data_IF_590856062571
#
_entry.id   IF_590856062571
#
_cell.length_a   1.000
_cell.length_b   1.000
_cell.length_c   1.000
_cell.angle_alpha   90.00
_cell.angle_beta   90.00
_cell.angle_gamma   90.00
#
_symmetry.space_group_name_H-M   'P 1'
#
loop_
_entity.id
_entity.type
_entity.pdbx_description
1 polymer ?
#
# COMPACT_ATOMS: atom_id res chain seq x y z
N UNK A 1 -37.84 -1.91 69.69
CA UNK A 1 -37.12 -2.02 68.50
C UNK A 1 -35.62 -3.17 68.46
N UNK A 2 -35.75 -3.87 68.06
CA UNK A 2 -34.79 -5.09 68.24
C UNK A 2 -33.18 -4.93 68.39
N UNK A 3 -32.46 -5.45 68.67
CA UNK A 3 -31.10 -5.55 68.51
C UNK A 3 -30.68 -6.69 68.05
N UNK A 4 -29.42 -7.23 67.97
CA UNK A 4 -28.29 -8.17 68.26
C UNK A 4 -27.95 -8.69 66.51
N UNK A 5 -26.51 -8.91 66.90
CA UNK A 5 -25.84 -9.82 65.69
C UNK A 5 -25.26 -10.96 66.49
N UNK A 6 -24.97 -11.60 65.54
CA UNK A 6 -23.80 -12.63 65.93
C UNK A 6 -23.88 -14.33 65.97
N UNK A 7 -23.23 -14.94 65.08
CA UNK A 7 -22.72 -16.21 65.56
C UNK A 7 -22.97 -17.07 64.42
N UNK A 8 -22.17 -17.90 64.06
CA UNK A 8 -21.49 -19.01 63.75
C UNK A 8 -21.56 -20.25 63.74
N UNK A 9 -21.86 -21.80 63.23
CA UNK A 9 -20.93 -22.57 63.68
C UNK A 9 -21.07 -24.04 63.16
N UNK A 10 -20.72 -24.91 62.58
CA UNK A 10 -20.82 -26.39 62.57
C UNK A 10 -21.51 -27.08 61.43
N UNK A 11 -20.93 -27.77 60.66
CA UNK A 11 -19.93 -29.16 60.42
C UNK A 11 -21.14 -30.65 60.72
N UNK A 12 -20.98 -31.56 60.03
CA UNK A 12 -20.03 -32.10 59.11
C UNK A 12 -21.08 -33.28 58.48
N UNK A 13 -20.00 -34.31 57.99
CA UNK A 13 -20.26 -35.62 57.69
C UNK A 13 -20.84 -36.04 55.97
N UNK A 14 -19.95 -36.50 55.06
CA UNK A 14 -19.16 -38.22 55.25
C UNK A 14 -20.09 -38.89 54.47
N UNK A 15 -19.71 -39.97 53.32
CA UNK A 15 -18.18 -40.34 53.06
C UNK A 15 -18.01 -41.29 52.12
N UNK A 16 -17.08 -41.65 51.22
CA UNK A 16 -16.89 -42.90 50.51
C UNK A 16 -17.22 -42.99 48.95
N UNK A 17 -16.93 -43.06 48.21
CA UNK A 17 -15.42 -43.78 47.96
C UNK A 17 -15.50 -44.44 46.80
N UNK A 18 -14.90 -44.66 45.62
CA UNK A 18 -14.49 -45.74 44.61
C UNK A 18 -13.50 -45.43 43.44
N UNK A 19 -11.85 -46.22 43.83
CA UNK A 19 -11.00 -45.98 42.50
C UNK A 19 -11.61 -46.55 41.49
N UNK A 20 -11.24 -46.34 40.16
CA UNK A 20 -10.94 -47.26 39.31
C UNK A 20 -10.44 -46.61 37.85
N UNK A 21 -9.40 -47.36 37.30
CA UNK A 21 -8.18 -47.19 36.51
C UNK A 21 -8.80 -47.40 34.80
N UNK A 22 -7.50 -46.70 34.43
CA UNK A 22 -6.99 -46.89 33.07
C UNK A 22 -7.73 -46.66 31.77
N UNK A 23 -6.73 -46.02 31.16
CA UNK A 23 -6.35 -45.96 29.61
C UNK A 23 -7.35 -45.87 28.46
N UNK A 24 -7.50 -44.57 27.41
CA UNK A 24 -7.28 -44.92 26.52
C UNK A 24 -7.59 -43.60 25.45
N UNK A 25 -6.85 -43.25 24.67
CA UNK A 25 -6.80 -42.57 23.65
C UNK A 25 -7.60 -41.66 22.51
N UNK A 26 -7.14 -40.25 22.47
CA UNK A 26 -7.69 -39.87 21.66
C UNK A 26 -8.72 -38.70 22.58
N UNK A 27 -8.71 -37.18 21.91
CA UNK A 27 -8.10 -36.36 20.72
C UNK A 27 -8.14 -35.06 20.65
N UNK A 28 -7.20 -34.34 20.04
CA UNK A 28 -7.62 -33.31 19.69
C UNK A 28 -8.15 -31.84 20.63
N UNK A 29 -6.78 -31.24 20.95
CA UNK A 29 -6.76 -29.86 21.69
C UNK A 29 -7.49 -28.53 20.45
N UNK A 30 -8.26 -28.26 21.25
CA UNK A 30 -8.87 -26.74 20.44
C UNK A 30 -8.09 -25.89 21.20
N UNK A 31 -7.41 -25.43 20.84
CA UNK A 31 -6.72 -24.00 21.20
C UNK A 31 -7.19 -23.57 20.38
N UNK A 32 -8.09 -22.01 20.25
CA UNK A 32 -7.95 -21.19 21.53
C UNK A 32 -7.48 -20.22 20.58
N UNK A 33 -8.03 -19.49 19.57
CA UNK A 33 -7.09 -18.72 18.49
C UNK A 33 -6.96 -17.56 19.78
N UNK A 34 -5.44 -17.39 19.58
CA UNK A 34 -4.79 -16.21 19.99
C UNK A 34 -5.02 -15.04 18.77
N UNK A 35 -6.13 -14.18 19.53
CA UNK A 35 -5.91 -12.84 19.08
C UNK A 35 -4.01 -12.12 19.15
N UNK A 36 -4.06 -11.70 17.61
CA UNK A 36 -2.78 -11.60 17.68
C UNK A 36 -3.10 -10.13 18.30
N UNK A 37 -2.78 -10.15 19.07
CA UNK A 37 -1.95 -8.41 19.78
C UNK A 37 -1.31 -8.16 19.27
N UNK A 38 -1.32 -7.29 17.95
CA UNK A 38 -0.63 -6.27 17.27
C UNK A 38 -0.33 -5.06 17.87
N UNK A 39 1.31 -5.62 18.74
CA UNK A 39 1.76 -4.17 19.44
C UNK A 39 1.60 -3.35 18.73
N UNK A 40 1.12 -1.95 19.22
CA UNK A 40 0.54 -0.95 18.55
C UNK A 40 1.98 -0.21 18.57
N UNK A 41 2.82 -0.30 17.49
CA UNK A 41 3.49 0.31 16.56
C UNK A 41 2.93 1.86 16.34
N UNK A 42 3.15 2.75 16.77
CA UNK A 42 2.31 4.33 16.36
C UNK A 42 2.33 4.03 15.04
N UNK A 43 1.11 3.58 14.35
CA UNK A 43 1.15 3.85 13.16
C UNK A 43 1.42 5.09 12.32
N UNK A 44 2.69 4.82 11.27
CA UNK A 44 2.64 6.07 9.69
C UNK A 44 1.40 6.00 9.30
N UNK A 45 0.56 6.68 9.53
CA UNK A 45 -0.05 7.16 8.63
C UNK A 45 0.06 7.51 7.41
N UNK A 46 -0.26 7.41 6.38
CA UNK A 46 0.02 7.94 4.58
C UNK A 46 -1.04 7.88 4.00
N UNK A 47 -1.93 9.24 4.39
CA UNK A 47 -2.49 10.32 3.91
C UNK A 47 -2.30 10.96 3.26
N UNK A 48 -2.70 11.11 1.40
CA UNK A 48 -3.85 11.19 0.91
C UNK A 48 -4.29 9.60 0.31
N UNK A 49 -5.44 9.73 -0.39
CA UNK A 49 -5.65 8.03 -0.93
C UNK A 49 -6.49 8.91 -1.80
N UNK A 50 -6.44 8.08 -3.27
CA UNK A 50 -7.24 8.25 -4.46
C UNK A 50 -8.48 7.51 -4.19
N UNK A 51 -9.25 7.52 -4.60
CA UNK A 51 -10.74 6.90 -4.55
C UNK A 51 -11.20 6.91 -6.24
N UNK A 52 -11.52 6.15 -7.26
CA UNK A 52 -12.07 6.19 -8.29
C UNK A 52 -13.48 5.54 -8.94
N UNK A 53 -14.45 5.75 -9.61
CA UNK A 53 -15.28 5.11 -10.25
C UNK A 53 -14.82 4.13 -11.34
N UNK A 54 -15.10 2.58 -10.97
CA UNK A 54 -14.90 1.40 -11.28
C UNK A 54 -16.15 1.37 -12.37
N UNK A 55 -17.29 1.91 -12.96
CA UNK A 55 -18.45 1.81 -13.59
C UNK A 55 -19.82 1.08 -12.62
N UNK A 56 -19.22 0.70 -11.40
CA UNK A 56 -20.47 0.17 -10.69
C UNK A 56 -19.96 1.01 -9.51
N UNK A 57 -18.92 1.16 -8.87
CA UNK A 57 -19.18 1.83 -7.36
C UNK A 57 -17.61 2.81 -7.33
N UNK A 58 -17.51 3.74 -6.18
CA UNK A 58 -15.88 3.76 -6.27
C UNK A 58 -15.68 2.87 -5.29
N UNK A 59 -14.49 3.03 -5.74
CA UNK A 59 -13.19 2.32 -5.17
C UNK A 59 -12.31 2.86 -4.29
N UNK A 60 -11.83 2.59 -3.38
CA UNK A 60 -10.37 3.23 -2.29
C UNK A 60 -9.08 2.22 -3.32
N UNK A 61 -8.17 3.15 -4.01
CA UNK A 61 -7.01 3.11 -4.34
C UNK A 61 -5.75 3.19 -3.52
N UNK A 62 -4.97 3.47 -3.57
CA UNK A 62 -3.47 4.01 -2.90
C UNK A 62 -3.55 5.00 -2.54
N UNK A 63 -2.49 5.20 -1.11
CA UNK A 63 -1.73 6.67 -1.18
C UNK A 63 -1.14 6.87 -2.84
N UNK A 64 -1.09 8.29 -2.25
CA UNK A 64 -0.11 9.21 -3.35
C UNK A 64 0.79 10.09 -2.93
N UNK A 65 2.03 10.45 -2.91
CA UNK A 65 3.27 11.30 -2.74
C UNK A 65 3.71 10.57 -1.62
N UNK A 66 4.17 9.21 -1.52
CA UNK A 66 4.31 8.63 -0.53
C UNK A 66 6.04 8.62 -0.97
N UNK A 67 6.58 9.43 -1.49
CA UNK A 67 7.78 10.32 -1.02
C UNK A 67 8.19 11.41 -0.80
N UNK A 68 6.54 11.91 0.35
CA UNK A 68 6.40 13.00 0.92
C UNK A 68 6.76 12.45 2.25
N UNK A 69 7.31 11.07 3.02
CA UNK A 69 7.88 11.19 3.86
C UNK A 69 9.28 10.80 4.09
N UNK A 70 9.91 10.95 3.03
CA UNK A 70 11.62 10.69 2.79
C UNK A 70 12.18 12.01 3.49
N UNK A 71 12.61 11.94 4.64
CA UNK A 71 13.50 13.21 5.56
C UNK A 71 14.46 13.61 4.51
N UNK A 72 15.27 12.73 3.83
CA UNK A 72 16.52 12.88 3.54
C UNK A 72 15.98 13.72 2.26
N UNK A 73 14.83 13.89 1.66
CA UNK A 73 14.76 14.66 0.85
C UNK A 73 15.66 16.24 0.33
N UNK A 74 15.84 16.84 -0.50
CA UNK A 74 16.26 18.43 -0.72
C UNK A 74 14.97 19.21 -1.56
N UNK A 75 14.16 18.42 -2.14
CA UNK A 75 13.18 19.34 -2.58
C UNK A 75 11.59 18.63 -2.06
N UNK A 76 11.06 20.20 -1.85
CA UNK A 76 9.50 19.62 -0.63
C UNK A 76 8.46 19.27 -1.64
N UNK A 77 8.51 19.79 -2.88
CA UNK A 77 7.71 19.11 -3.74
C UNK A 77 8.27 17.90 -4.65
N UNK A 78 6.92 16.92 -4.67
CA UNK A 78 7.18 15.85 -4.82
C UNK A 78 6.14 15.43 -6.27
N UNK A 79 7.04 15.23 -7.83
CA UNK A 79 6.02 14.63 -8.26
C UNK A 79 5.79 13.29 -8.10
N UNK A 80 4.75 12.50 -8.17
CA UNK A 80 4.16 11.38 -8.01
C UNK A 80 3.18 10.82 -9.36
N UNK A 81 3.84 10.13 -10.23
CA UNK A 81 3.28 8.96 -10.91
C UNK A 81 2.64 7.46 -10.84
N UNK A 82 1.38 7.65 -9.97
CA UNK A 82 0.79 6.60 -9.69
C UNK A 82 -0.07 5.95 -10.41
N UNK A 83 0.11 4.15 -10.51
CA UNK A 83 -0.31 3.71 -11.83
C UNK A 83 -1.72 2.85 -11.02
N UNK A 84 -2.86 3.12 -11.49
CA UNK A 84 -3.83 3.05 -10.99
C UNK A 84 -4.34 1.26 -11.30
N UNK A 85 -4.26 0.76 -10.06
CA UNK A 85 -4.65 -0.64 -9.80
C UNK A 85 -6.02 -1.24 -10.32
N UNK A 86 -7.33 -0.26 -10.22
CA UNK A 86 -8.66 -0.41 -10.55
C UNK A 86 -8.30 0.09 -11.85
N UNK A 87 -8.70 -0.01 -13.26
CA UNK A 87 -9.29 0.54 -14.09
C UNK A 87 -10.52 1.55 -13.93
N UNK A 88 -10.25 2.61 -13.72
CA UNK A 88 -11.71 3.62 -14.00
C UNK A 88 -12.36 3.28 -15.25
N UNK A 89 -13.51 3.47 -15.20
CA UNK A 89 -15.08 3.77 -16.11
C UNK A 89 -15.14 5.11 -16.87
N UNK A 90 -15.96 5.34 -17.45
CA UNK A 90 -16.49 6.66 -17.77
C UNK A 90 -17.91 6.46 -17.30
N UNK A 91 -18.60 7.35 -16.85
CA UNK A 91 -19.29 7.88 -16.62
C UNK A 91 -19.99 9.26 -17.03
N UNK A 92 -20.69 9.48 -17.71
CA UNK A 92 -21.42 10.10 -18.98
C UNK A 92 -19.94 11.18 -19.75
N UNK A 93 -19.31 10.45 -20.15
CA UNK A 93 -18.01 11.42 -20.91
C UNK A 93 -16.56 11.63 -20.04
N UNK A 94 -16.86 11.12 -19.12
CA UNK A 94 -15.88 11.76 -17.70
C UNK A 94 -15.05 10.30 -16.84
N UNK A 95 -13.87 10.53 -16.89
CA UNK A 95 -13.29 9.40 -15.73
C UNK A 95 -13.65 10.64 -14.61
N UNK A 96 -13.95 9.45 -13.23
CA UNK A 96 -14.16 10.38 -12.14
C UNK A 96 -13.10 9.93 -10.95
N UNK A 97 -12.08 10.65 -10.15
CA UNK A 97 -11.49 10.59 -9.34
C UNK A 97 -12.07 11.78 -8.40
N UNK A 98 -11.41 10.89 -6.81
CA UNK A 98 -11.66 11.69 -6.25
C UNK A 98 -9.78 11.47 -5.32
N UNK A 99 -9.57 12.69 -3.99
CA UNK A 99 -8.48 12.51 -3.16
C UNK A 99 -8.98 12.94 -2.37
N UNK A 100 -8.71 12.24 -0.95
CA UNK A 100 -8.87 12.06 0.21
C UNK A 100 -7.88 12.05 1.57
N UNK A 101 -8.71 13.22 1.92
CA UNK A 101 -7.57 13.61 3.72
C UNK A 101 -8.22 13.07 4.80
N UNK A 102 -7.69 11.90 5.58
CA UNK A 102 -8.37 11.47 6.47
C UNK A 102 -8.00 11.14 7.48
N UNK A 103 -6.56 11.10 7.90
CA UNK A 103 -5.60 10.61 8.82
C UNK A 103 -5.02 11.77 9.50
N UNK A 104 -4.09 12.16 9.18
CA UNK A 104 -3.25 13.24 10.42
C UNK A 104 -2.77 14.07 9.32
N UNK A 105 -2.37 13.96 8.15
CA UNK A 105 -2.02 14.81 7.40
C UNK A 105 -2.43 16.17 6.54
N UNK A 106 -1.56 16.93 6.28
CA UNK A 106 -2.28 18.15 5.47
C UNK A 106 -1.17 17.95 4.29
N UNK A 107 -2.12 17.76 3.00
CA UNK A 107 -2.12 17.71 1.42
C UNK A 107 -1.84 18.94 0.55
N UNK A 108 -1.33 19.56 0.19
CA UNK A 108 -0.87 19.88 -1.23
C UNK A 108 -0.91 20.01 -2.05
N UNK A 109 -1.37 20.09 -3.53
CA UNK A 109 -1.43 19.65 -4.67
C UNK A 109 -1.61 20.31 -5.57
N UNK A 110 -1.16 20.06 -7.05
CA UNK A 110 -1.47 20.95 -8.01
C UNK A 110 -1.15 19.60 -9.41
N UNK A 111 -0.98 20.60 -10.66
CA UNK A 111 -0.75 19.38 -11.71
C UNK A 111 -1.23 18.09 -11.99
N UNK A 112 -2.80 17.80 -11.89
CA UNK A 112 -3.49 16.63 -12.14
C UNK A 112 -3.50 16.60 -13.28
N UNK A 113 -2.85 15.42 -13.92
CA UNK A 113 -3.33 14.71 -15.16
C UNK A 113 -3.46 13.18 -15.05
N UNK A 114 -4.44 12.69 -15.79
CA UNK A 114 -4.74 11.39 -16.32
C UNK A 114 -4.47 10.92 -17.44
N UNK A 115 -3.09 10.28 -17.04
CA UNK A 115 -2.61 9.53 -18.42
C UNK A 115 -3.40 7.94 -18.75
N UNK A 116 -3.83 7.96 -20.08
CA UNK A 116 -4.53 6.55 -20.54
C UNK A 116 -3.07 6.07 -21.26
N UNK A 117 -3.64 4.49 -21.50
CA UNK A 117 -2.04 4.15 -21.98
C UNK A 117 -2.99 2.92 -22.35
N UNK A 118 -3.15 2.70 -23.97
CA UNK A 118 -4.03 1.23 -24.35
C UNK A 118 -2.73 1.18 -25.57
N UNK A 119 -2.07 -0.45 -24.80
CA UNK A 119 -1.39 -1.25 -24.86
C UNK A 119 -1.68 -3.03 -24.96
N UNK A 120 -1.10 -3.89 -25.76
CA UNK A 120 -1.65 -5.16 -25.97
C UNK A 120 -1.44 -5.80 -24.64
N UNK A 121 -2.24 -6.99 -24.36
CA UNK A 121 -3.10 -7.27 -22.81
C UNK A 121 -1.86 -8.18 -22.68
N UNK A 122 -1.07 -8.18 -23.09
CA UNK A 122 0.38 -9.36 -22.69
C UNK A 122 1.90 -8.12 -22.85
N UNK A 123 1.57 -7.16 -22.59
CA UNK A 123 2.45 -6.03 -22.17
C UNK A 123 2.00 -5.49 -20.72
N UNK A 124 2.91 -4.95 -19.92
CA UNK A 124 3.02 -4.81 -18.81
C UNK A 124 3.34 -3.44 -18.86
N UNK A 125 2.25 -2.50 -18.03
CA UNK A 125 2.69 -0.86 -18.22
C UNK A 125 3.21 -0.63 -16.31
N UNK A 126 4.36 0.63 -16.05
CA UNK A 126 4.70 0.69 -14.70
C UNK A 126 5.44 1.47 -14.73
N UNK A 127 5.69 2.29 -13.67
CA UNK A 127 6.86 3.60 -12.96
C UNK A 127 7.72 3.86 -12.84
N UNK A 128 8.95 3.86 -12.72
CA UNK A 128 9.93 4.15 -12.39
C UNK A 128 10.59 5.32 -12.73
N UNK A 129 11.59 5.90 -11.40
CA UNK A 129 11.65 6.73 -11.59
C UNK A 129 10.90 8.23 -12.10
N UNK A 130 9.83 7.78 -12.10
CA UNK A 130 8.62 9.38 -12.81
C UNK A 130 8.20 8.86 -14.08
N UNK A 131 9.31 7.81 -14.85
CA UNK A 131 9.29 7.59 -16.29
C UNK A 131 7.83 6.56 -16.41
N UNK A 132 7.48 6.33 -17.79
CA UNK A 132 6.34 5.44 -18.01
C UNK A 132 7.06 4.22 -19.02
N UNK A 133 7.18 3.32 -18.07
CA UNK A 133 7.91 1.70 -18.96
C UNK A 133 7.03 0.62 -19.09
N UNK A 134 7.62 -0.21 -20.43
CA UNK A 134 6.15 -1.38 -20.24
C UNK A 134 7.56 -2.47 -20.87
N UNK A 135 7.25 -3.45 -20.15
CA UNK A 135 7.68 -5.01 -20.32
C UNK A 135 6.61 -5.96 -20.61
N UNK A 136 7.39 -7.44 -21.08
CA UNK A 136 6.02 -8.13 -20.98
C UNK A 136 6.69 -9.40 -20.12
N UNK A 137 7.78 -9.86 -20.48
CA UNK A 137 8.27 -11.12 -20.08
C UNK A 137 9.09 -10.87 -18.86
N UNK A 138 8.51 -12.54 -18.25
CA UNK A 138 9.09 -12.00 -16.40
C UNK A 138 9.36 -13.20 -16.27
N UNK A 139 11.07 -13.30 -15.54
CA UNK A 139 11.97 -14.35 -15.12
C UNK A 139 11.68 -14.26 -13.32
N UNK A 140 11.36 -15.51 -13.23
CA UNK A 140 10.62 -16.16 -11.78
C UNK A 140 11.91 -16.52 -11.26
N UNK A 141 12.17 -16.06 -9.83
CA UNK A 141 13.61 -16.70 -9.47
C UNK A 141 13.35 -17.95 -8.89
N UNK A 142 14.56 -18.39 -9.00
CA UNK A 142 14.82 -20.11 -8.83
C UNK A 142 14.62 -20.50 -6.74
N UNK A 143 14.94 -19.66 -6.30
CA UNK A 143 15.18 -19.39 -4.58
C UNK A 143 14.79 -18.29 -3.93
N UNK A 144 13.97 -18.37 -3.49
CA UNK A 144 13.61 -17.11 -2.37
C UNK A 144 13.22 -18.09 -0.56
N UNK A 145 14.69 -17.61 -0.18
CA UNK A 145 14.70 -18.22 1.22
C UNK A 145 15.21 -17.03 2.30
N UNK A 146 13.99 -17.23 3.33
CA UNK A 146 14.16 -16.48 4.60
C UNK A 146 15.71 -16.76 5.52
N UNK A 147 15.82 -16.00 6.59
CA UNK A 147 17.06 -16.29 7.43
C UNK A 147 17.23 -17.46 8.11
N UNK A 148 16.30 -18.25 7.76
CA UNK A 148 16.40 -19.50 8.66
C UNK A 148 16.39 -20.51 7.41
N UNK A 149 16.22 -20.17 6.61
CA UNK A 149 16.46 -21.30 5.06
C UNK A 149 14.83 -21.77 4.66
N UNK A 150 13.98 -21.35 5.33
CA UNK A 150 12.22 -21.73 4.77
C UNK A 150 12.32 -21.21 3.77
N UNK A 151 11.68 -21.78 2.80
CA UNK A 151 11.48 -22.24 0.96
C UNK A 151 10.11 -20.91 1.06
N UNK A 152 10.37 -20.00 0.57
CA UNK A 152 8.98 -19.15 -0.18
C UNK A 152 9.23 -18.67 -1.59
N UNK A 153 9.62 -19.40 -2.41
CA UNK A 153 9.67 -19.79 -3.89
C UNK A 153 8.26 -19.50 -4.23
N UNK A 154 7.75 -20.51 -4.34
CA UNK A 154 6.12 -20.93 -5.16
C UNK A 154 5.52 -19.95 -4.13
N UNK A 155 5.69 -19.04 -2.69
CA UNK A 155 4.51 -18.43 -2.76
C UNK A 155 5.00 -16.54 -3.07
N UNK A 156 5.92 -16.40 -3.63
CA UNK A 156 6.30 -15.17 -3.84
C UNK A 156 6.48 -15.34 -5.07
N UNK A 157 6.42 -16.20 -5.93
CA UNK A 157 6.54 -16.53 -7.59
C UNK A 157 4.90 -16.66 -8.29
N UNK A 158 3.93 -16.49 -7.12
CA UNK A 158 2.77 -16.15 -7.98
C UNK A 158 2.22 -14.61 -7.73
N UNK A 159 1.71 -14.05 -8.81
CA UNK A 159 0.97 -13.16 -8.37
C UNK A 159 -0.68 -12.77 -8.44
N UNK A 160 -0.28 -12.68 -6.62
CA UNK A 160 -1.51 -13.17 -6.16
C UNK A 160 -1.85 -12.16 -4.85
N UNK A 161 -1.97 -11.21 -4.37
CA UNK A 161 -1.90 -10.85 -2.82
C UNK A 161 -2.78 -11.38 -1.82
N UNK A 162 -3.22 -12.67 -2.06
CA UNK A 162 -4.02 -13.35 -0.92
C UNK A 162 -2.83 -13.90 0.12
N UNK A 163 -1.55 -13.93 -0.75
CA UNK A 163 -0.40 -15.06 -0.19
C UNK A 163 0.60 -14.27 -0.55
N UNK A 164 0.85 -13.60 0.91
CA UNK A 164 2.56 -12.56 0.87
C UNK A 164 2.79 -13.13 2.53
N UNK A 165 4.68 -12.64 2.47
CA UNK A 165 4.91 -12.30 3.03
C UNK A 165 5.31 -10.99 4.11
N UNK A 166 4.86 -11.72 5.43
CA UNK A 166 4.06 -10.29 6.45
C UNK A 166 5.95 -10.26 6.97
N UNK A 167 6.43 -9.54 6.20
CA UNK A 167 7.97 -8.79 6.36
C UNK A 167 8.08 -8.40 7.52
N UNK A 168 8.74 -7.97 8.75
CA UNK A 168 9.06 -7.69 10.13
C UNK A 168 10.46 -6.73 10.51
N UNK A 169 10.87 -5.96 11.22
CA UNK A 169 11.68 -5.20 11.35
C UNK A 169 13.10 -6.85 11.41
N UNK A 170 14.23 -6.59 10.87
CA UNK A 170 15.26 -7.42 10.54
C UNK A 170 15.18 -8.65 9.82
N UNK A 171 14.14 -8.68 9.40
CA UNK A 171 13.58 -10.10 8.35
C UNK A 171 14.41 -9.59 7.36
N UNK A 172 14.41 -10.89 6.74
CA UNK A 172 15.91 -10.86 5.46
C UNK A 172 15.37 -12.38 4.45
N UNK A 173 15.51 -11.72 3.53
CA UNK A 173 14.67 -12.48 2.42
C UNK A 173 15.89 -12.60 1.14
N UNK A 174 16.38 -13.77 0.90
CA UNK A 174 17.53 -14.35 -0.53
C UNK A 174 16.92 -14.60 -1.36
N UNK A 175 16.88 -13.75 -2.44
CA UNK A 175 16.15 -13.58 -3.63
C UNK A 175 17.24 -14.01 -4.70
N UNK A 176 17.17 -15.37 -5.72
CA UNK A 176 18.20 -16.46 -6.63
C UNK A 176 17.44 -16.01 -7.88
N UNK A 177 18.37 -15.85 -8.79
CA UNK A 177 17.56 -16.17 -9.93
C UNK A 177 19.49 -16.97 -10.80
N UNK A 178 18.91 -18.02 -11.11
CA UNK A 178 20.10 -18.78 -11.96
C UNK A 178 20.40 -18.73 -13.09
N UNK A 179 19.37 -18.15 -13.85
CA UNK A 179 19.74 -17.96 -15.35
C UNK A 179 19.42 -16.24 -15.95
N UNK A 180 19.87 -15.49 -15.67
CA UNK A 180 19.95 -14.38 -16.37
C UNK A 180 19.70 -14.47 -17.66
N UNK A 181 18.47 -13.59 -18.94
CA UNK A 181 18.82 -13.90 -20.09
C UNK A 181 19.56 -12.71 -19.98
N UNK A 182 19.58 -12.79 -21.82
CA UNK A 182 20.81 -11.69 -22.36
C UNK A 182 20.05 -10.77 -22.85
N UNK A 183 20.03 -9.51 -21.98
CA UNK A 183 18.99 -8.41 -21.69
C UNK A 183 19.99 -7.13 -21.72
N UNK A 184 19.45 -6.11 -22.34
CA UNK A 184 20.39 -4.87 -22.17
C UNK A 184 20.04 -4.19 -20.49
N UNK A 185 19.48 -4.62 -19.82
CA UNK A 185 18.90 -3.88 -18.53
C UNK A 185 17.82 -5.08 -18.13
N UNK A 186 17.93 -4.68 -16.63
CA UNK A 186 17.71 -5.93 -15.63
C UNK A 186 16.89 -4.59 -14.37
N UNK A 187 15.55 -5.45 -14.35
CA UNK A 187 14.96 -4.75 -13.40
C UNK A 187 14.11 -5.73 -12.12
N UNK A 188 14.26 -4.90 -11.27
CA UNK A 188 13.56 -6.14 -10.32
C UNK A 188 11.93 -5.91 -10.23
N UNK A 189 11.22 -6.57 -10.53
CA UNK A 189 9.69 -5.93 -10.60
C UNK A 189 9.08 -6.73 -9.08
N UNK A 190 8.68 -6.46 -8.48
CA UNK A 190 8.11 -6.84 -7.27
C UNK A 190 6.85 -6.16 -6.43
N UNK A 191 5.79 -6.86 -6.01
CA UNK A 191 4.69 -6.40 -5.21
C UNK A 191 4.60 -6.12 -3.67
N UNK A 192 4.61 -4.60 -3.20
CA UNK A 192 4.47 -4.95 -2.02
C UNK A 192 3.83 -4.00 -1.37
N UNK A 193 2.99 -3.86 -0.08
CA UNK A 193 2.54 -2.84 1.17
C UNK A 193 2.62 -2.70 1.93
N UNK A 194 2.15 -1.52 2.59
CA UNK A 194 2.35 -0.99 4.16
C UNK A 194 1.86 -1.60 4.59
N UNK A 195 0.23 -1.37 4.20
CA UNK A 195 -1.07 -1.85 4.90
C UNK A 195 -2.02 -2.59 4.81
N UNK A 196 -1.81 -3.29 3.45
CA UNK A 196 -2.93 -3.80 2.20
C UNK A 196 -3.75 -4.38 3.85
N UNK A 197 -3.64 -4.93 4.56
CA UNK A 197 -4.73 -5.97 5.52
C UNK A 197 -5.23 -5.28 6.68
N UNK A 198 -4.37 -4.31 6.56
CA UNK A 198 -4.88 -3.51 8.16
C UNK A 198 -6.28 -3.21 8.28
N UNK A 199 -6.79 -3.75 9.18
CA UNK A 199 -8.97 -3.33 9.77
C UNK A 199 -8.84 -1.47 9.37
N UNK A 200 -7.90 -0.93 9.69
CA UNK A 200 -8.62 0.64 9.18
C UNK A 200 -8.30 0.93 8.36
N UNK A 201 -7.41 0.40 7.20
CA UNK A 201 -8.16 1.08 5.70
C UNK A 201 -8.85 0.02 5.36
N UNK A 202 -9.13 -1.15 5.50
CA UNK A 202 -9.94 -2.16 4.65
C UNK A 202 -11.20 -1.36 4.97
N UNK A 203 -12.03 -1.30 6.54
CA UNK A 203 -13.03 -0.61 7.20
C UNK A 203 -13.56 0.47 6.81
N UNK A 204 -12.79 1.35 6.23
CA UNK A 204 -12.44 2.64 5.95
C UNK A 204 -13.05 2.87 4.31
N UNK A 205 -12.68 1.76 3.71
CA UNK A 205 -12.85 1.73 2.28
C UNK A 205 -14.16 0.92 2.15
N UNK A 206 -14.48 -0.07 3.35
CA UNK A 206 -15.61 -0.79 3.00
C UNK A 206 -17.37 0.23 3.09
N UNK A 207 -16.85 1.09 3.93
CA UNK A 207 -17.81 2.02 4.75
C UNK A 207 -17.93 2.97 3.39
N UNK A 208 -17.13 3.66 3.06
CA UNK A 208 -16.80 4.45 1.93
C UNK A 208 -17.95 4.12 0.49
N UNK A 209 -17.94 2.80 0.54
CA UNK A 209 -17.90 2.31 -0.73
C UNK A 209 -19.58 2.16 -0.53
N UNK A 210 -20.45 1.63 0.45
CA UNK A 210 -21.79 1.68 0.92
C UNK A 210 -22.24 2.84 1.46
N UNK A 211 -22.08 4.02 1.49
CA UNK A 211 -22.34 5.42 1.42
C UNK A 211 -22.35 6.24 0.23
N UNK A 212 -22.06 5.80 -0.79
CA UNK A 212 -21.22 6.32 -1.81
C UNK A 212 -22.41 7.63 -2.76
N UNK A 213 -23.46 7.17 -3.05
CA UNK A 213 -24.40 8.17 -3.35
C UNK A 213 -24.03 9.34 -2.69
N UNK A 214 -24.23 9.83 -1.70
CA UNK A 214 -24.44 10.61 -0.94
C UNK A 214 -23.23 11.38 -0.29
N UNK A 215 -23.28 12.62 -0.67
CA UNK A 215 -22.08 13.24 -0.28
C UNK A 215 -21.95 13.68 0.76
N UNK A 216 -23.22 14.48 1.54
CA UNK A 216 -23.07 14.68 3.10
C UNK A 216 -22.76 13.55 3.96
N UNK A 217 -22.77 12.40 3.44
CA UNK A 217 -22.26 11.49 4.30
C UNK A 217 -21.24 11.20 4.17
N UNK A 218 -20.63 10.78 3.19
CA UNK A 218 -19.33 11.22 2.72
C UNK A 218 -18.18 11.92 3.75
N UNK A 219 -18.82 13.34 3.75
CA UNK A 219 -18.38 14.54 4.28
C UNK A 219 -18.18 14.31 5.89
N UNK A 220 -19.37 13.75 6.65
CA UNK A 220 -19.59 13.11 7.82
C UNK A 220 -18.86 12.23 8.39
N UNK A 221 -19.05 11.06 7.47
CA UNK A 221 -17.95 10.19 7.64
C UNK A 221 -16.99 10.32 7.74
N UNK A 222 -16.04 11.15 6.78
CA UNK A 222 -14.75 11.56 7.02
C UNK A 222 -13.77 12.34 7.92
N UNK A 223 -15.14 13.39 8.64
CA UNK A 223 -14.84 14.14 10.04
C UNK A 223 -15.02 13.21 11.04
N UNK A 224 -15.81 12.26 10.83
CA UNK A 224 -15.89 12.03 12.47
C UNK A 224 -14.61 10.48 12.05
N UNK A 225 -13.66 10.51 11.18
CA UNK A 225 -12.59 9.56 10.90
C UNK A 225 -11.54 10.16 11.50
N UNK A 226 -11.39 11.39 11.00
CA UNK A 226 -10.62 12.40 11.04
C UNK A 226 -10.66 12.38 12.54
N UNK A 227 -11.59 12.79 12.88
CA UNK A 227 -11.84 12.93 14.82
C UNK A 227 -11.50 12.08 15.23
N UNK A 228 -11.79 10.78 14.84
CA UNK A 228 -11.04 9.57 15.98
C UNK A 228 -9.33 9.58 15.89
N UNK A 229 -9.17 10.01 14.51
CA UNK A 229 -7.79 9.66 14.39
C UNK A 229 -6.97 10.56 14.90
N UNK A 230 -7.42 12.20 15.28
CA UNK A 230 -6.54 12.88 15.53
C UNK A 230 -6.38 12.56 17.47
N UNK A 231 -7.45 11.96 17.84
CA UNK A 231 -7.88 11.75 19.02
C UNK A 231 -6.97 10.92 19.50
N UNK A 232 -6.49 9.79 18.76
CA UNK A 232 -5.73 8.16 18.95
C UNK A 232 -4.17 8.95 19.19
N UNK A 233 -3.96 9.90 18.67
CA UNK A 233 -2.67 10.00 18.41
C UNK A 233 -2.05 11.20 19.18
N UNK A 234 -3.28 12.02 19.80
CA UNK A 234 -3.12 12.39 21.30
C UNK A 234 -2.90 11.84 22.34
N UNK A 235 -3.65 11.22 22.56
CA UNK A 235 -3.38 9.80 23.51
C UNK A 235 -2.13 9.40 23.74
N UNK A 236 -1.73 8.76 22.16
CA UNK A 236 0.25 8.56 21.87
C UNK A 236 1.17 9.38 22.35
N UNK A 237 0.93 10.75 22.37
CA UNK A 237 1.86 11.69 22.77
C UNK A 237 1.87 11.98 23.80
N UNK A 238 0.68 12.00 24.65
CA UNK A 238 0.59 12.17 25.87
C UNK A 238 1.31 11.03 26.55
N UNK A 239 1.66 9.92 26.55
CA UNK A 239 2.48 8.66 27.53
C UNK A 239 3.65 8.94 26.87
N UNK A 240 4.44 9.82 25.99
CA UNK A 240 5.49 9.30 26.15
C UNK A 240 6.57 11.09 26.28
N UNK A 241 6.65 11.52 26.94
CA UNK A 241 7.74 12.83 27.57
C UNK A 241 9.20 12.05 27.94
N UNK A 242 10.44 12.14 26.63
CA UNK A 242 11.14 12.02 26.40
C UNK A 242 11.74 10.85 24.67
N UNK A 243 12.35 11.51 24.43
CA UNK A 243 13.31 11.09 22.98
C UNK A 243 12.06 11.09 21.63
N UNK A 244 12.73 12.33 20.90
CA UNK A 244 12.18 12.20 19.64
C UNK A 244 12.84 11.22 19.12
N UNK A 245 12.58 9.87 18.75
CA UNK A 245 12.95 9.20 18.22
C UNK A 245 12.46 9.34 16.27
N UNK A 246 13.82 9.35 15.74
CA UNK A 246 13.59 10.05 14.26
C UNK A 246 12.93 8.47 13.85
N UNK A 247 11.50 8.79 12.97
CA UNK A 247 10.56 7.81 12.57
C UNK A 247 11.15 7.13 11.71
N UNK A 248 11.47 5.66 11.79
CA UNK A 248 12.07 4.85 10.47
C UNK A 248 11.22 4.53 9.64
N UNK A 249 11.05 5.25 8.36
CA UNK A 249 10.03 4.79 7.61
C UNK A 249 10.30 3.12 7.08
N UNK A 250 8.97 2.79 7.19
CA UNK A 250 9.28 1.42 6.92
C UNK A 250 9.53 0.81 5.12
N UNK A 251 10.63 0.39 5.37
CA UNK A 251 11.64 0.38 3.90
C UNK A 251 11.92 -1.32 3.55
N UNK A 252 11.86 -1.39 2.29
CA UNK A 252 13.04 -2.26 2.07
C UNK A 252 14.20 -2.28 1.65
N UNK A 253 15.42 -2.70 1.92
CA UNK A 253 16.44 -2.14 1.83
C UNK A 253 17.05 -3.51 0.48
N UNK A 254 17.53 -3.07 -0.47
CA UNK A 254 17.94 -3.91 -1.62
C UNK A 254 19.16 -4.31 -1.66
N UNK A 255 19.69 -5.21 -1.46
CA UNK A 255 21.29 -5.17 -1.75
C UNK A 255 21.87 -6.52 -2.83
N UNK A 256 22.77 -6.17 -3.80
CA UNK A 256 23.51 -6.97 -4.17
C UNK A 256 24.08 -7.88 -3.22
N UNK A 257 24.56 -9.32 -3.56
CA UNK A 257 24.81 -10.52 -2.64
C UNK A 257 25.36 -11.24 -3.57
N UNK A 258 26.04 -11.20 -5.11
CA UNK A 258 27.08 -11.80 -5.46
C UNK A 258 28.37 -12.09 -5.39
N UNK A 259 28.81 -10.41 -5.43
CA UNK A 259 30.31 -9.53 -5.24
C UNK A 259 30.21 -9.30 -4.04
N UNK A 260 30.53 -7.35 -4.35
CA UNK A 260 30.69 -6.28 -3.36
C UNK A 260 28.85 -6.19 -2.96
N UNK A 261 28.87 -6.59 -1.64
CA UNK A 261 28.20 -6.08 -0.80
C UNK A 261 27.41 -4.99 -0.70
N UNK A 262 26.70 -4.32 -1.61
CA UNK A 262 26.08 -2.97 -2.12
C UNK A 262 24.79 -2.54 -1.72
N UNK A 263 24.42 -1.69 -1.11
CA UNK A 263 22.97 -1.25 -1.20
C UNK A 263 22.81 -0.88 -2.53
N UNK A 264 21.85 -1.32 -3.48
CA UNK A 264 21.26 -0.85 -4.82
C UNK A 264 20.02 0.42 -4.52
N UNK A 265 19.16 -0.08 -3.43
CA UNK A 265 17.57 1.01 -3.17
C UNK A 265 17.38 0.42 -1.80
N UNK A 266 16.49 1.61 -1.43
CA UNK A 266 15.84 1.76 -0.52
C UNK A 266 14.41 2.08 -0.99
N UNK A 267 13.44 0.78 -0.97
CA UNK A 267 11.67 1.14 -1.24
C UNK A 267 11.07 1.61 -0.14
N UNK A 268 10.19 2.48 -0.37
CA UNK A 268 9.05 2.72 0.44
C UNK A 268 7.44 2.03 -0.55
N UNK A 269 7.22 1.30 0.62
CA UNK A 269 5.88 0.78 -0.20
C UNK A 269 4.58 1.70 -0.12
N UNK A 270 4.14 1.63 -0.50
CA UNK A 270 2.60 2.36 -0.59
C UNK A 270 1.81 1.52 0.25
N UNK A 271 0.60 2.53 0.84
CA UNK A 271 -0.47 1.80 1.80
C UNK A 271 -0.94 0.53 1.26
N UNK A 272 -1.39 0.37 0.13
CA UNK A 272 -1.85 -1.03 -0.26
C UNK A 272 -1.22 -1.65 -1.49
N UNK A 273 -1.20 -2.76 -2.06
CA UNK A 273 -0.12 -3.74 -2.81
C UNK A 273 -0.15 -2.94 -4.34
N UNK A 274 0.81 -2.39 -4.39
CA UNK A 274 1.53 -1.44 -5.44
C UNK A 274 2.74 -2.49 -6.73
N UNK A 275 3.37 -2.09 -7.62
CA UNK A 275 4.00 -2.84 -7.96
C UNK A 275 5.21 -1.43 -7.84
N UNK A 276 6.43 -1.91 -7.56
CA UNK A 276 7.80 -1.65 -7.56
C UNK A 276 8.39 -1.98 -8.63
N UNK A 277 9.57 -1.27 -8.92
CA UNK A 277 10.79 -1.55 -9.68
C UNK A 277 11.83 -0.68 -9.11
N UNK A 278 13.12 -1.67 -9.36
CA UNK A 278 14.44 -1.40 -9.03
C UNK A 278 15.41 -1.63 -10.43
N UNK A 279 16.05 -0.77 -10.61
CA UNK A 279 17.43 -0.46 -11.62
C UNK A 279 18.33 -1.83 -10.64
N UNK A 280 18.91 -2.63 -11.29
CA UNK A 280 20.15 -3.04 -10.45
C UNK A 280 21.04 -3.56 -12.06
N UNK A 281 20.48 -3.20 -13.30
CA UNK A 281 21.94 -3.14 -14.38
C UNK A 281 22.63 -3.26 -14.45
N UNK A 282 23.50 -1.66 -13.78
CA UNK A 282 24.87 -1.59 -12.79
C UNK A 282 25.79 -2.28 -12.32
N UNK A 283 24.31 -3.48 -11.26
CA UNK A 283 25.26 -4.03 -10.65
C UNK A 283 25.84 -5.86 -10.94
N UNK A 284 25.05 -6.02 -12.25
CA UNK A 284 25.52 -7.30 -12.85
C UNK A 284 27.05 -7.02 -14.04
N UNK A 285 27.85 -7.92 -13.72
CA UNK A 285 28.85 -8.07 -14.12
C UNK A 285 28.42 -8.65 -15.98
N UNK A 286 29.59 -8.40 -17.11
CA UNK A 286 29.02 -9.30 -18.37
C UNK A 286 29.47 -10.49 -18.26
N UNK A 287 29.94 -11.42 -17.08
CA UNK A 287 30.40 -12.36 -17.19
C UNK A 287 28.98 -13.48 -16.11
N UNK A 288 28.35 -12.56 -15.40
CA UNK A 288 27.24 -13.17 -14.63
C UNK A 288 26.10 -13.90 -15.56
N UNK A 289 26.09 -14.95 -15.07
CA UNK A 289 25.22 -15.71 -15.19
C UNK A 289 23.71 -15.56 -14.26
N UNK A 290 24.00 -15.46 -12.93
CA UNK A 290 22.82 -15.35 -11.81
C UNK A 290 22.67 -14.70 -11.66
N UNK A 291 22.25 -13.80 -10.53
CA UNK A 291 22.25 -13.05 -9.48
C UNK A 291 21.69 -13.10 -8.00
N UNK A 292 21.93 -13.10 -6.98
CA UNK A 292 21.44 -12.98 -5.62
C UNK A 292 21.15 -11.61 -5.33
N UNK A 293 20.06 -11.42 -4.32
CA UNK A 293 19.90 -10.14 -3.99
C UNK A 293 19.37 -10.83 -2.72
N UNK A 294 19.62 -9.39 -1.80
CA UNK A 294 19.05 -9.68 -0.59
C UNK A 294 18.44 -8.61 0.21
N UNK A 295 16.82 -8.65 0.36
CA UNK A 295 16.13 -7.76 0.58
C UNK A 295 16.04 -7.77 2.11
N UNK A 296 16.10 -6.86 2.98
CA UNK A 296 16.43 -6.31 4.50
C UNK A 296 14.62 -5.80 4.87
N UNK A 297 14.45 -5.92 5.91
CA UNK A 297 13.22 -5.06 6.33
C UNK A 297 13.53 -4.21 7.37
N UNK A 298 13.19 -3.15 7.33
CA UNK A 298 13.04 -2.09 8.41
C UNK A 298 12.30 -2.37 9.71
N UNK A 299 11.27 -2.53 9.16
CA UNK A 299 9.64 -2.42 9.92
C UNK A 299 8.27 -3.16 9.07
N UNK A 300 7.42 -3.67 9.81
CA UNK A 300 6.33 -4.32 9.54
C UNK A 300 6.04 -3.74 7.92
N UNK A 301 5.95 -4.36 7.00
CA UNK A 301 5.20 -4.13 5.80
C UNK A 301 5.48 -5.87 4.47
N UNK A 302 4.35 -6.01 4.12
CA UNK A 302 3.97 -6.63 3.29
C UNK A 302 4.97 -7.18 2.00
N UNK A 303 5.27 -8.33 1.45
CA UNK A 303 5.80 -8.54 -0.34
C UNK A 303 4.61 -9.79 -0.82
N UNK A 304 4.11 -9.43 -1.89
CA UNK A 304 3.11 -10.79 -2.33
C UNK A 304 4.22 -11.10 -3.73
N UNK A 305 5.36 -10.50 -4.49
CA UNK A 305 5.30 -10.95 -5.42
C UNK A 305 7.05 -10.50 -6.03
N UNK A 306 7.64 -11.33 -6.37
CA UNK A 306 9.37 -10.68 -6.96
C UNK A 306 9.16 -11.60 -8.35
N UNK A 307 10.28 -11.07 -9.07
CA UNK A 307 10.32 -11.12 -10.65
C UNK A 307 11.56 -10.56 -11.00
N UNK A 308 12.02 -10.93 -12.42
CA UNK A 308 12.81 -10.14 -13.37
C UNK A 308 12.28 -9.33 -14.72
N UNK A 309 12.50 -8.38 -14.72
CA UNK A 309 12.26 -7.81 -16.42
C UNK A 309 13.11 -7.54 -16.98
N UNK A 310 12.94 -7.34 -18.49
CA UNK A 310 13.44 -6.25 -19.52
C UNK A 310 12.28 -5.20 -19.64
N UNK A 311 13.14 -3.89 -19.46
CA UNK A 311 11.81 -3.00 -19.64
C UNK A 311 12.45 -1.71 -21.26
N UNK A 312 11.62 -2.08 -22.26
CA UNK A 312 11.61 -1.40 -22.96
C UNK A 312 10.83 -0.07 -23.10
N UNK A 313 11.48 1.08 -23.85
CA UNK A 313 10.57 2.28 -23.70
C UNK A 313 9.30 2.33 -24.74
N UNK A 314 8.36 2.88 -24.36
CA UNK A 314 6.84 2.28 -24.93
C UNK A 314 6.70 2.36 -26.18
N UNK A 315 7.63 3.32 -26.87
CA UNK A 315 7.36 2.84 -28.78
C UNK A 315 7.97 1.28 -28.85
N UNK A 316 8.31 0.66 -28.16
CA UNK A 316 8.67 -0.78 -28.74
C UNK A 316 7.43 -1.40 -28.73
N UNK A 317 6.48 -1.11 -27.89
CA UNK A 317 5.15 -2.06 -28.16
C UNK A 317 3.88 -0.75 -28.29
N UNK A 318 3.43 -1.68 -29.66
CA UNK A 318 1.95 -0.52 -30.03
C UNK A 318 1.49 0.19 -29.10
N UNK A 319 1.88 0.85 -28.43
CA UNK A 319 1.35 1.59 -27.39
C UNK A 319 0.38 2.93 -27.40
N UNK A 320 -0.76 3.12 -27.60
CA UNK A 320 -1.10 4.31 -27.34
C UNK A 320 -1.06 5.11 -25.99
N UNK A 321 -0.97 6.30 -25.89
CA UNK A 321 -0.61 7.40 -25.00
C UNK A 321 -1.91 8.58 -24.89
N UNK A 322 -2.47 8.84 -24.36
CA UNK A 322 -3.64 9.91 -24.54
C UNK A 322 -3.32 10.75 -22.52
N UNK A 323 -2.99 11.98 -22.31
CA UNK A 323 -2.73 12.83 -21.41
C UNK A 323 -4.18 13.80 -21.46
N UNK A 324 -4.97 12.87 -20.65
CA UNK A 324 -6.03 13.92 -20.17
C UNK A 324 -5.83 14.84 -19.09
N UNK A 325 -6.55 16.50 -19.68
CA UNK A 325 -6.42 17.41 -18.59
C UNK A 325 -7.50 17.41 -17.63
N UNK A 326 -7.29 17.85 -16.57
CA UNK A 326 -8.48 17.86 -15.26
C UNK A 326 -9.45 19.31 -16.06
N UNK A 327 -10.81 18.53 -16.42
CA UNK A 327 -11.63 19.17 -16.68
C UNK A 327 -12.67 20.02 -15.74
N UNK A 328 -12.35 19.57 -14.49
CA UNK A 328 -13.24 20.15 -13.45
C UNK A 328 -12.78 19.34 -12.19
N UNK A 329 -12.25 20.64 -11.02
CA UNK A 329 -11.87 20.69 -9.94
C UNK A 329 -12.72 21.18 -8.92
N UNK A 330 -13.07 20.30 -8.04
CA UNK A 330 -14.07 20.93 -7.16
C UNK A 330 -13.79 20.26 -5.33
N UNK A 331 -13.83 21.15 -4.56
CA UNK A 331 -13.59 20.69 -3.19
C UNK A 331 -14.53 20.41 -2.27
N UNK A 332 -14.80 19.66 -1.35
CA UNK A 332 -15.97 19.14 -0.46
C UNK A 332 -16.41 20.20 0.82
N UNK A 333 -15.69 21.37 1.02
CA UNK A 333 -16.20 22.51 1.61
C UNK A 333 -16.72 23.23 0.68
N UNK A 334 -16.81 22.92 -0.08
CA UNK A 334 -17.67 24.04 -1.90
C UNK A 334 -16.50 25.26 -2.10
N UNK A 335 -16.36 25.12 -3.22
CA UNK A 335 -16.54 25.67 -4.66
C UNK A 335 -15.61 25.15 -5.49
N UNK A 336 -15.88 25.54 -6.64
CA UNK A 336 -15.15 24.84 -7.94
C UNK A 336 -13.83 25.49 -7.43
N UNK A 337 -12.89 24.76 -7.36
CA UNK A 337 -11.55 25.35 -7.26
C UNK A 337 -11.05 25.86 -8.37
N UNK A 338 -10.80 27.61 -8.11
CA UNK A 338 -10.81 28.46 -8.97
C UNK A 338 -9.31 28.87 -8.51
N UNK A 339 -8.32 30.19 -8.86
CA UNK A 339 -7.27 30.70 -8.57
C UNK A 339 -7.42 31.49 -7.37
N UNK A 340 -8.68 31.80 -6.94
CA UNK A 340 -8.48 32.12 -5.42
C UNK A 340 -8.73 31.42 -4.32
N UNK A 341 -9.09 29.94 -4.71
CA UNK A 341 -9.31 28.67 -3.87
C UNK A 341 -7.82 28.32 -3.50
N UNK A 342 -6.68 28.79 -4.70
CA UNK A 342 -5.67 28.05 -5.03
C UNK A 342 -4.54 28.61 -3.68
N UNK A 343 -3.97 28.56 -2.45
CA UNK A 343 -3.06 28.96 -1.66
C UNK A 343 -1.47 28.40 -2.33
N UNK A 344 -0.69 29.48 -2.77
CA UNK A 344 0.39 29.48 -3.29
C UNK A 344 0.10 28.77 -5.17
N UNK A 345 -1.08 28.90 -5.29
CA UNK A 345 -1.27 27.43 -6.53
C UNK A 345 -1.43 25.99 -6.54
N UNK A 346 -1.84 25.88 -5.35
CA UNK A 346 -1.66 24.89 -4.84
C UNK A 346 -3.74 24.67 -4.45
N UNK A 347 -3.89 23.35 -4.57
CA UNK A 347 -5.00 22.70 -3.52
C UNK A 347 -4.56 22.45 -2.06
N UNK A 348 -4.98 22.76 -0.84
CA UNK A 348 -4.85 22.27 0.10
C UNK A 348 -5.79 21.32 0.54
N UNK A 349 -5.77 20.00 1.07
CA UNK A 349 -7.05 19.16 1.57
C UNK A 349 -6.04 18.75 3.59
N UNK A 350 -7.23 19.06 4.17
CA UNK A 350 -6.84 18.88 5.40
C UNK A 350 -7.70 17.69 6.16
N UNK A 351 -7.69 17.17 7.31
CA UNK A 351 -8.03 15.64 7.78
C UNK A 351 -9.85 16.00 7.79
N UNK A 352 -10.36 15.35 7.02
CA UNK A 352 -11.96 15.03 7.12
C UNK A 352 -12.65 15.50 5.31
N UNK A 353 -11.35 15.79 4.70
CA UNK A 353 -11.27 16.56 3.31
C UNK A 353 -11.49 15.69 2.21
N UNK A 354 -11.93 16.32 0.92
CA UNK A 354 -11.80 15.39 -0.36
C UNK A 354 -11.34 16.33 -1.54
N UNK A 355 -10.90 16.38 -2.55
CA UNK A 355 -11.18 17.05 -4.17
C UNK A 355 -11.48 16.07 -5.07
N UNK A 356 -12.69 16.42 -5.74
CA UNK A 356 -13.36 15.32 -7.20
C UNK A 356 -12.45 16.34 -7.95
N UNK A 357 -11.85 14.96 -9.11
CA UNK A 357 -11.63 15.67 -10.42
C UNK A 357 -12.14 14.48 -11.41
N UNK A 358 -12.43 15.44 -12.19
CA UNK A 358 -12.87 15.29 -13.62
C UNK A 358 -12.41 15.19 -14.85
N UNK A 359 -11.95 14.17 -15.88
CA UNK A 359 -11.47 14.00 -16.79
C UNK A 359 -12.38 13.72 -18.01
N UNK A 360 -12.33 14.36 -18.97
CA UNK A 360 -13.50 14.52 -19.84
C UNK A 360 -12.39 13.52 -20.65
N UNK A 361 -13.46 13.01 -21.70
CA UNK A 361 -12.78 11.61 -22.78
C UNK A 361 -13.93 11.00 -23.19
N UNK A 362 -13.48 10.67 -24.51
CA UNK A 362 -14.47 10.23 -25.36
C UNK A 362 -14.50 8.68 -24.90
N UNK A 363 -15.20 8.51 -25.39
CA UNK A 363 -15.43 6.36 -25.42
C UNK A 363 -15.29 5.95 -26.76
N UNK A 364 -13.24 5.61 -26.53
CA UNK A 364 -13.01 4.64 -27.36
C UNK A 364 -13.15 3.29 -27.27
N UNK A 365 -13.47 2.73 -28.59
CA UNK A 365 -13.37 1.34 -28.51
C UNK A 365 -12.39 0.64 -28.91
N UNK A 366 -11.49 0.24 -27.62
CA UNK A 366 -10.42 -0.96 -27.52
C UNK A 366 -10.32 -2.01 -28.13
N UNK A 367 -9.59 -2.64 -28.96
CA UNK A 367 -9.79 -3.63 -29.92
C UNK A 367 -9.80 -5.10 -28.48
N UNK A 368 -10.25 -6.24 -29.17
CA UNK A 368 -10.29 -7.47 -27.90
C UNK A 368 -9.22 -7.88 -27.16
N UNK A 369 -7.81 -7.52 -28.21
CA UNK A 369 -6.44 -7.40 -27.79
C UNK A 369 -5.88 -7.07 -27.25
N UNK A 370 -6.41 -5.79 -26.66
CA UNK A 370 -5.86 -4.18 -26.26
C UNK A 370 -6.69 -4.60 -24.55
N UNK A 371 -5.77 -3.70 -23.89
CA UNK A 371 -6.25 -2.89 -22.48
C UNK A 371 -6.35 -1.60 -22.19
N UNK A 372 -6.38 -0.81 -21.39
CA UNK A 372 -6.26 0.13 -20.96
C UNK A 372 -5.59 0.42 -19.65
N UNK A 373 -4.18 0.98 -19.11
CA UNK A 373 -3.78 1.01 -17.85
C UNK A 373 -3.93 2.76 -17.50
N UNK A 374 -4.06 3.24 -16.74
CA UNK A 374 -4.39 4.69 -16.02
C UNK A 374 -3.43 4.78 -15.04
N UNK A 375 -2.56 6.35 -15.10
CA UNK A 375 -1.59 6.67 -14.15
C UNK A 375 -1.81 8.26 -14.28
N UNK A 376 -2.47 8.24 -12.99
CA UNK A 376 -2.83 9.44 -12.32
C UNK A 376 -1.17 10.45 -11.97
N UNK A 377 -0.89 11.11 -12.77
CA UNK A 377 0.46 12.56 -12.64
C UNK A 377 -0.01 13.19 -11.66
N UNK A 378 0.39 13.34 -10.47
CA UNK A 378 -0.10 14.81 -9.08
C UNK A 378 1.64 15.51 -8.96
N UNK A 379 1.21 16.41 -8.70
CA UNK A 379 2.85 17.21 -7.92
C UNK A 379 2.05 17.63 -6.42
N UNK A 380 3.15 17.33 -5.78
CA UNK A 380 2.33 18.04 -4.26
C UNK A 380 3.35 17.92 -3.17
N UNK A 381 3.17 17.95 -1.74
CA UNK A 381 3.55 16.90 -0.75
C UNK A 381 2.36 16.81 0.22
N UNK A 382 2.70 16.50 1.50
CA UNK A 382 2.03 16.42 2.27
C UNK A 382 2.68 16.70 3.67
N UNK A 383 2.17 17.47 4.66
CA UNK A 383 3.39 17.07 6.10
C UNK A 383 2.19 16.94 7.21
N UNK A 384 2.90 15.60 8.32
CA UNK A 384 2.24 15.10 9.15
C UNK A 384 2.24 15.88 10.19
N UNK A 385 0.58 16.07 11.12
CA UNK A 385 0.30 17.24 11.91
C UNK A 385 1.48 16.38 13.34
#
# INVERSE_FOLDING_TARGET
HGSHGSHSSHSSHGSHGSHGSHSSHGSHGSHGSHGSHVSHDSHISCCPFIVLWNGKKFVIENNILPQSEDIERKELIVEDLYKLESTPQLDKGKYKLRILEFEHEHSYFSDFKLIKITHPKEVNISVIDNEIVAYKNLVLPSSIKDKKGKDLTKKLSIFDDKTFFDGKKDDILNVKFDKLPDWKNYYLVFRSSLRAHYPSINETSKKLEKIFPSENKWIDFLKKTAAAFAGAFVVNETARPGNVIAKEIPSIFIYNNNHKKELIKIVHPRERFSLGLVDFSKCIEKEDKSISLKMKWTRFHDLSFVSLAELKPLNSFQVKQETLKVSRLSHSENKEVDERYLKDGKVELIPGQFIKLEFSAEKENINSSQKASFILKSKGHYISL
#
